data_IF_090679158330
#
_entry.id   IF_090679158330
#
_cell.length_a   1.000
_cell.length_b   1.000
_cell.length_c   1.000
_cell.angle_alpha   90.00
_cell.angle_beta   90.00
_cell.angle_gamma   90.00
#
_symmetry.space_group_name_H-M   'P 1'
#
loop_
_entity.id
_entity.type
_entity.pdbx_description
1 polymer ?
#
# COMPACT_ATOMS: atom_id res chain seq x y z
N UNK A 1 -105.03 -82.19 -24.58
CA UNK A 1 -105.81 -80.95 -23.49
C UNK A 1 -104.95 -81.42 -22.02
N UNK A 2 -103.89 -80.74 -21.71
CA UNK A 2 -103.30 -79.09 -21.76
C UNK A 2 -102.25 -79.06 -21.71
N UNK A 3 -101.35 -77.85 -21.71
CA UNK A 3 -100.69 -77.07 -22.28
C UNK A 3 -99.10 -77.66 -21.38
N UNK A 4 -98.23 -77.13 -21.79
CA UNK A 4 -96.70 -77.21 -21.25
C UNK A 4 -96.60 -75.28 -20.37
N UNK A 5 -95.70 -75.50 -19.45
CA UNK A 5 -96.09 -74.14 -18.43
C UNK A 5 -95.51 -72.83 -19.26
N UNK A 6 -96.48 -71.93 -19.57
CA UNK A 6 -95.68 -70.32 -19.95
C UNK A 6 -94.98 -70.05 -18.76
N UNK A 7 -93.75 -69.21 -18.96
CA UNK A 7 -92.87 -68.51 -18.00
C UNK A 7 -91.43 -68.75 -18.05
N UNK A 8 -90.71 -69.50 -18.96
CA UNK A 8 -89.31 -69.83 -19.29
C UNK A 8 -89.06 -68.88 -20.08
N UNK A 9 -89.44 -68.25 -20.75
CA UNK A 9 -88.92 -67.19 -21.72
C UNK A 9 -89.14 -65.90 -21.55
N UNK A 10 -90.01 -65.64 -20.77
CA UNK A 10 -89.97 -64.13 -20.02
C UNK A 10 -88.87 -63.95 -19.24
N UNK A 11 -88.52 -64.73 -17.85
CA UNK A 11 -86.98 -64.24 -17.47
C UNK A 11 -85.92 -64.07 -18.04
N UNK A 12 -85.34 -65.17 -19.07
CA UNK A 12 -84.65 -64.27 -19.86
C UNK A 12 -84.66 -63.25 -20.73
N UNK A 13 -85.48 -62.97 -21.03
CA UNK A 13 -85.83 -61.50 -21.61
C UNK A 13 -86.12 -60.22 -20.38
N UNK A 14 -86.48 -60.23 -19.33
CA UNK A 14 -85.95 -59.39 -18.31
C UNK A 14 -84.80 -59.62 -17.94
N UNK A 15 -83.83 -60.65 -17.65
CA UNK A 15 -82.54 -60.71 -17.42
C UNK A 15 -81.69 -59.96 -18.62
N UNK A 16 -82.20 -60.57 -19.75
CA UNK A 16 -81.41 -59.39 -20.57
C UNK A 16 -80.99 -57.95 -20.39
N UNK A 17 -82.64 -57.81 -20.56
CA UNK A 17 -82.91 -56.15 -20.01
C UNK A 17 -82.31 -55.39 -18.77
N UNK A 18 -81.98 -55.93 -17.91
CA UNK A 18 -81.09 -55.69 -16.85
C UNK A 18 -79.85 -55.63 -17.19
N UNK A 19 -79.16 -56.77 -17.64
CA UNK A 19 -78.43 -56.90 -18.25
C UNK A 19 -77.56 -55.48 -19.12
N UNK A 20 -78.54 -55.50 -19.87
CA UNK A 20 -78.35 -54.05 -20.86
C UNK A 20 -78.54 -52.81 -20.19
N UNK A 21 -79.51 -52.73 -19.43
CA UNK A 21 -79.46 -51.73 -18.24
C UNK A 21 -78.18 -51.66 -17.79
N UNK A 22 -77.49 -52.05 -17.33
CA UNK A 22 -75.97 -52.04 -16.26
C UNK A 22 -75.37 -51.82 -17.16
N UNK A 23 -75.12 -52.37 -18.29
CA UNK A 23 -74.31 -52.37 -18.99
C UNK A 23 -74.26 -50.64 -19.92
N UNK A 24 -75.30 -49.88 -20.36
CA UNK A 24 -75.88 -48.97 -19.91
C UNK A 24 -75.45 -47.90 -19.22
N UNK A 25 -75.15 -48.09 -17.95
CA UNK A 25 -74.72 -47.21 -16.90
C UNK A 25 -73.36 -47.59 -16.46
N UNK A 26 -73.13 -48.27 -17.06
CA UNK A 26 -71.97 -49.22 -16.91
C UNK A 26 -70.68 -48.05 -17.71
N UNK A 27 -71.49 -47.91 -19.26
CA UNK A 27 -70.57 -47.11 -20.03
C UNK A 27 -70.84 -45.24 -19.39
N UNK A 28 -71.63 -45.30 -19.33
CA UNK A 28 -72.43 -43.67 -18.61
C UNK A 28 -71.21 -43.39 -17.54
N UNK A 29 -70.87 -44.79 -16.84
CA UNK A 29 -70.40 -44.29 -15.59
C UNK A 29 -68.86 -44.41 -16.22
N UNK A 30 -68.76 -44.80 -16.96
CA UNK A 30 -66.85 -44.55 -17.14
C UNK A 30 -66.88 -43.27 -17.85
N UNK A 31 -67.71 -43.14 -18.97
CA UNK A 31 -67.40 -41.65 -19.33
C UNK A 31 -67.50 -40.79 -19.00
N UNK A 32 -68.57 -40.90 -17.99
CA UNK A 32 -68.81 -40.10 -16.59
C UNK A 32 -67.41 -39.32 -15.42
N UNK A 33 -66.76 -40.74 -15.47
CA UNK A 33 -65.33 -40.59 -15.01
C UNK A 33 -64.63 -39.93 -15.48
N UNK A 34 -64.25 -40.72 -16.97
CA UNK A 34 -62.91 -39.85 -17.71
C UNK A 34 -63.43 -38.49 -17.68
N UNK A 35 -64.36 -38.28 -18.18
CA UNK A 35 -65.11 -36.44 -18.45
C UNK A 35 -64.42 -35.58 -16.97
N UNK A 36 -64.93 -36.23 -16.11
CA UNK A 36 -64.42 -35.74 -14.32
C UNK A 36 -62.59 -35.87 -14.78
N UNK A 37 -62.28 -36.71 -14.69
CA UNK A 37 -60.79 -36.48 -14.74
C UNK A 37 -59.90 -36.11 -15.80
N UNK A 38 -60.66 -35.68 -16.94
CA UNK A 38 -60.39 -34.96 -17.90
C UNK A 38 -60.48 -33.41 -17.93
N UNK A 39 -61.38 -33.25 -17.07
CA UNK A 39 -61.41 -31.93 -16.71
C UNK A 39 -60.97 -31.63 -15.21
N UNK A 40 -60.20 -32.65 -14.22
CA UNK A 40 -59.35 -32.16 -13.24
C UNK A 40 -57.60 -31.77 -14.48
N UNK A 41 -57.70 -32.66 -14.90
CA UNK A 41 -56.44 -32.56 -15.48
C UNK A 41 -55.95 -31.09 -16.38
N UNK A 42 -57.49 -30.79 -17.25
CA UNK A 42 -57.14 -29.50 -17.69
C UNK A 42 -57.41 -28.41 -16.40
N UNK A 43 -57.66 -28.43 -15.63
CA UNK A 43 -58.02 -27.54 -14.43
C UNK A 43 -56.29 -27.71 -13.69
N UNK A 44 -55.58 -28.51 -13.20
CA UNK A 44 -54.47 -28.43 -13.17
C UNK A 44 -53.39 -28.12 -13.94
N UNK A 45 -53.64 -28.26 -15.36
CA UNK A 45 -52.76 -27.89 -16.53
C UNK A 45 -52.14 -26.30 -16.51
N UNK A 46 -53.99 -25.56 -16.23
CA UNK A 46 -54.11 -23.77 -16.41
C UNK A 46 -53.62 -23.38 -15.27
N UNK A 47 -53.75 -24.22 -13.91
CA UNK A 47 -52.93 -23.56 -13.03
C UNK A 47 -51.58 -23.44 -13.27
N UNK A 48 -50.79 -24.68 -13.12
CA UNK A 48 -49.73 -24.83 -13.69
C UNK A 48 -48.76 -23.66 -14.59
N UNK A 49 -49.85 -23.45 -15.97
CA UNK A 49 -49.35 -22.21 -17.01
C UNK A 49 -49.45 -21.59 -16.15
N UNK A 50 -50.30 -20.52 -15.46
CA UNK A 50 -50.45 -19.36 -14.93
C UNK A 50 -49.57 -19.43 -13.56
N UNK A 51 -48.91 -20.67 -12.82
CA UNK A 51 -47.68 -19.94 -11.74
C UNK A 51 -46.66 -20.04 -12.52
N UNK A 52 -46.48 -20.95 -13.87
CA UNK A 52 -45.39 -20.62 -14.36
C UNK A 52 -45.05 -19.42 -15.32
N UNK A 53 -45.85 -18.57 -15.72
CA UNK A 53 -46.08 -17.13 -16.47
C UNK A 53 -45.76 -16.57 -15.17
N UNK A 54 -46.41 -16.47 -13.74
CA UNK A 54 -46.43 -15.78 -12.87
C UNK A 54 -45.01 -15.80 -12.03
N UNK A 55 -44.50 -17.04 -12.10
CA UNK A 55 -43.07 -17.25 -11.91
C UNK A 55 -41.81 -16.55 -13.12
N UNK A 56 -42.06 -16.87 -14.13
CA UNK A 56 -41.46 -16.51 -15.51
C UNK A 56 -41.35 -15.01 -15.02
N UNK A 57 -42.55 -14.14 -14.84
CA UNK A 57 -42.56 -13.04 -15.21
C UNK A 57 -42.15 -12.35 -13.59
N UNK A 58 -41.78 -12.74 -12.78
CA UNK A 58 -41.29 -12.57 -11.77
C UNK A 58 -39.65 -12.70 -11.72
N UNK A 59 -39.49 -13.53 -12.12
CA UNK A 59 -37.62 -13.90 -12.49
C UNK A 59 -37.15 -12.82 -13.06
N UNK A 60 -37.78 -12.60 -14.83
CA UNK A 60 -37.59 -11.54 -15.29
C UNK A 60 -37.36 -10.51 -14.89
N UNK A 61 -37.94 -9.69 -13.99
CA UNK A 61 -38.22 -8.69 -13.27
C UNK A 61 -37.24 -8.46 -12.19
N UNK A 62 -36.73 -9.31 -11.28
CA UNK A 62 -35.63 -9.96 -10.64
C UNK A 62 -34.00 -9.73 -11.20
N UNK A 63 -34.19 -10.11 -12.66
CA UNK A 63 -33.47 -10.54 -13.10
C UNK A 63 -32.84 -9.23 -13.98
N UNK A 64 -33.72 -8.09 -14.37
CA UNK A 64 -33.55 -6.93 -14.78
C UNK A 64 -33.12 -5.85 -13.67
N UNK A 65 -33.69 -6.09 -12.79
CA UNK A 65 -33.18 -5.28 -11.19
C UNK A 65 -31.54 -5.93 -10.72
N UNK A 66 -31.49 -6.82 -10.63
CA UNK A 66 -29.89 -7.54 -10.89
C UNK A 66 -28.88 -7.07 -11.54
N UNK A 67 -29.37 -6.78 -13.06
CA UNK A 67 -28.56 -6.12 -13.67
C UNK A 67 -28.47 -4.64 -13.79
N UNK A 68 -29.58 -4.16 -13.34
CA UNK A 68 -28.87 -2.36 -13.17
C UNK A 68 -28.44 -2.76 -11.69
N UNK A 69 -28.56 -3.19 -10.77
CA UNK A 69 -27.31 -2.96 -9.59
C UNK A 69 -26.07 -3.38 -9.51
N UNK A 70 -25.88 -4.34 -10.30
CA UNK A 70 -24.72 -4.62 -10.85
C UNK A 70 -24.18 -3.96 -11.84
N UNK A 71 -24.82 -2.60 -12.70
CA UNK A 71 -24.71 -1.88 -13.34
C UNK A 71 -23.72 -0.94 -12.75
N UNK A 72 -24.29 -0.83 -11.76
CA UNK A 72 -24.50 0.87 -10.58
C UNK A 72 -23.24 0.29 -9.73
N UNK A 73 -22.91 -0.88 -9.23
CA UNK A 73 -22.10 -1.36 -8.37
C UNK A 73 -20.52 -1.33 -9.21
N UNK A 74 -20.54 -1.64 -10.46
CA UNK A 74 -19.38 -1.80 -11.59
C UNK A 74 -18.86 -0.25 -11.60
N UNK A 75 -19.91 0.75 -11.74
CA UNK A 75 -19.36 2.12 -11.79
C UNK A 75 -19.51 2.43 -10.70
N UNK A 76 -19.83 2.71 -9.69
CA UNK A 76 -18.87 3.15 -8.74
C UNK A 76 -17.49 2.33 -8.12
N UNK A 77 -17.49 1.21 -8.46
CA UNK A 77 -16.13 0.60 -8.68
C UNK A 77 -15.17 1.61 -9.13
N UNK A 78 -15.17 1.52 -10.32
CA UNK A 78 -14.55 2.43 -11.77
C UNK A 78 -14.25 3.91 -11.47
N UNK A 79 -15.15 4.47 -10.74
CA UNK A 79 -14.99 5.76 -10.03
C UNK A 79 -14.20 5.79 -9.26
N UNK A 80 -14.44 4.80 -8.04
CA UNK A 80 -13.25 4.71 -6.61
C UNK A 80 -12.00 4.12 -7.29
N UNK A 81 -11.47 3.23 -8.39
CA UNK A 81 -10.46 2.92 -8.61
C UNK A 81 -9.78 4.18 -9.49
N UNK A 82 -10.67 5.40 -10.11
CA UNK A 82 -10.16 6.67 -10.72
C UNK A 82 -9.82 7.42 -9.84
N UNK A 83 -10.60 7.47 -8.95
CA UNK A 83 -10.42 8.46 -7.79
C UNK A 83 -8.95 7.71 -6.96
N UNK A 84 -9.02 6.63 -6.65
CA UNK A 84 -7.54 6.21 -6.13
C UNK A 84 -6.27 6.48 -7.05
N UNK A 85 -6.39 6.23 -7.96
CA UNK A 85 -5.69 6.78 -8.95
C UNK A 85 -5.06 8.43 -9.42
N UNK A 86 -5.94 9.31 -9.07
CA UNK A 86 -5.97 10.78 -9.39
C UNK A 86 -5.14 11.26 -7.97
N UNK A 87 -5.85 10.44 -6.95
CA UNK A 87 -5.29 10.73 -5.51
C UNK A 87 -3.58 10.60 -5.26
N UNK A 88 -3.36 9.17 -5.76
CA UNK A 88 -1.93 8.75 -5.98
C UNK A 88 -1.07 9.53 -7.04
N UNK A 89 -1.55 10.19 -8.02
CA UNK A 89 -0.72 11.00 -8.77
C UNK A 89 -0.87 12.13 -8.07
N UNK A 90 -1.61 12.31 -7.70
CA UNK A 90 -1.64 13.96 -6.72
C UNK A 90 -0.76 14.27 -5.21
N UNK A 91 -0.67 12.93 -4.70
CA UNK A 91 0.05 12.86 -3.84
C UNK A 91 1.57 12.66 -4.51
N UNK A 92 1.95 11.47 -5.38
CA UNK A 92 3.13 12.08 -5.75
C UNK A 92 4.14 13.73 -6.63
N UNK A 93 2.93 14.34 -7.26
CA UNK A 93 3.26 15.66 -7.35
C UNK A 93 3.14 16.54 -6.22
N UNK A 94 2.94 15.83 -4.93
CA UNK A 94 3.10 17.07 -3.67
C UNK A 94 4.37 17.01 -3.28
N UNK A 95 4.54 15.17 -2.95
CA UNK A 95 5.81 14.83 -2.77
C UNK A 95 7.63 15.63 -3.71
N UNK A 96 6.71 15.47 -4.82
CA UNK A 96 8.31 15.85 -5.65
C UNK A 96 8.41 17.55 -5.73
N UNK A 97 7.24 18.26 -5.02
CA UNK A 97 7.43 20.14 -5.09
C UNK A 97 7.90 20.42 -3.76
N UNK A 98 7.27 19.16 -2.64
CA UNK A 98 7.69 19.42 -1.66
C UNK A 98 9.63 18.90 -1.31
N UNK A 99 10.42 17.84 -2.30
CA UNK A 99 11.39 17.92 -2.50
C UNK A 99 12.12 18.98 -2.96
N UNK A 100 11.87 19.66 -3.78
CA UNK A 100 12.11 20.51 -4.56
C UNK A 100 12.49 21.91 -3.58
N UNK A 101 11.45 22.03 -3.39
CA UNK A 101 11.30 22.93 -2.08
C UNK A 101 12.37 23.24 -0.96
N UNK A 102 12.50 22.00 -0.12
CA UNK A 102 13.25 21.64 0.48
C UNK A 102 14.90 21.95 0.16
N UNK A 103 15.28 21.40 -1.33
CA UNK A 103 16.38 21.62 -2.05
C UNK A 103 16.91 23.25 -1.95
N UNK A 104 16.02 23.81 -2.57
CA UNK A 104 15.84 25.06 -2.58
C UNK A 104 16.24 26.21 -1.52
N UNK A 105 15.26 25.11 -0.37
CA UNK A 105 15.80 26.13 1.08
C UNK A 105 17.12 25.68 1.50
N UNK A 106 16.97 24.51 1.39
CA UNK A 106 18.94 23.73 2.15
C UNK A 106 19.94 25.07 0.82
N UNK A 107 19.99 25.19 -0.44
CA UNK A 107 20.84 25.93 -0.98
C UNK A 107 20.59 27.28 -0.73
N UNK A 108 19.63 27.59 -0.37
CA UNK A 108 19.63 29.22 0.53
C UNK A 108 19.94 29.61 1.99
N UNK A 109 19.98 28.23 2.10
CA UNK A 109 20.67 28.25 3.81
C UNK A 109 22.12 28.86 3.93
N UNK A 110 22.95 27.47 2.92
CA UNK A 110 24.14 27.21 2.25
C UNK A 110 24.81 28.55 2.02
N UNK A 111 23.99 29.13 1.17
CA UNK A 111 24.50 30.13 0.47
C UNK A 111 24.82 31.62 1.65
N UNK A 112 23.32 31.98 1.87
CA UNK A 112 23.31 32.90 2.99
C UNK A 112 24.06 32.82 4.27
N UNK A 113 23.29 31.85 4.74
CA UNK A 113 23.92 31.86 6.46
C UNK A 113 25.69 31.23 6.63
N UNK A 114 25.49 29.83 5.66
CA UNK A 114 26.92 29.12 6.29
C UNK A 114 28.53 29.93 5.43
N UNK A 115 27.96 30.43 4.54
CA UNK A 115 28.80 31.91 4.00
C UNK A 115 28.83 33.35 5.00
N UNK A 116 27.85 33.43 5.86
CA UNK A 116 28.23 34.79 6.65
C UNK A 116 29.27 34.12 8.34
N UNK A 117 28.78 32.63 8.54
CA UNK A 117 29.26 31.83 9.74
C UNK A 117 30.60 31.72 9.30
N UNK A 118 30.95 31.28 7.95
CA UNK A 118 32.59 31.11 7.90
C UNK A 118 33.37 32.26 7.92
N UNK A 119 32.47 33.27 6.83
CA UNK A 119 33.20 34.55 7.11
C UNK A 119 33.10 35.17 8.68
N UNK A 120 32.74 34.88 9.21
CA UNK A 120 32.45 35.20 10.66
C UNK A 120 33.22 34.68 11.80
N UNK A 121 34.00 33.23 11.67
CA UNK A 121 34.93 32.52 12.15
C UNK A 121 36.15 33.13 11.68
N UNK A 122 36.03 33.36 10.23
CA UNK A 122 37.93 33.69 10.07
C UNK A 122 37.90 35.01 10.25
N UNK A 123 37.14 36.18 10.74
CA UNK A 123 37.19 37.29 11.02
C UNK A 123 37.62 37.34 12.78
N UNK A 124 36.98 36.11 13.71
CA UNK A 124 36.74 36.01 14.84
C UNK A 124 38.41 35.31 15.16
N UNK A 125 38.96 34.62 14.24
CA UNK A 125 40.69 34.05 14.36
C UNK A 125 41.39 34.87 13.60
N UNK A 126 41.05 36.49 13.07
CA UNK A 126 42.30 37.00 12.65
C UNK A 126 42.33 37.90 14.09
N UNK A 127 41.00 38.38 13.99
CA UNK A 127 40.93 39.46 15.84
C UNK A 127 41.79 38.77 16.62
N UNK A 128 41.45 37.72 17.06
CA UNK A 128 42.50 36.40 18.33
C UNK A 128 43.17 36.74 17.93
N UNK A 129 44.51 35.93 17.07
CA UNK A 129 45.49 36.47 16.09
C UNK A 129 46.51 37.81 16.27
N UNK A 130 45.32 38.81 15.87
CA UNK A 130 45.85 40.00 15.97
C UNK A 130 45.78 40.62 17.12
N UNK A 131 44.87 40.90 18.40
CA UNK A 131 44.93 40.83 19.77
C UNK A 131 45.93 40.27 21.08
N UNK A 132 46.12 39.11 20.61
CA UNK A 132 47.52 38.56 21.35
C UNK A 132 48.58 39.24 21.03
N UNK A 133 49.12 39.81 19.98
CA UNK A 133 50.12 40.77 19.70
C UNK A 133 50.23 42.29 20.36
N UNK A 134 48.92 42.71 20.56
CA UNK A 134 49.01 44.09 20.97
C UNK A 134 48.47 44.45 22.14
N UNK A 135 47.60 43.38 22.86
CA UNK A 135 47.34 43.79 23.96
C UNK A 135 48.39 43.60 25.13
N UNK A 136 48.08 44.33 26.60
CA UNK A 136 48.96 44.21 27.89
C UNK A 136 48.17 42.65 28.43
N UNK A 137 49.33 41.89 29.02
CA UNK A 137 49.39 40.40 29.10
C UNK A 137 47.57 40.44 30.09
N UNK A 138 47.36 41.46 31.07
CA UNK A 138 46.21 40.41 31.60
C UNK A 138 44.88 41.10 31.19
N UNK A 139 44.82 42.45 30.31
CA UNK A 139 43.83 42.53 29.41
C UNK A 139 43.91 41.40 27.81
N UNK A 140 44.83 41.08 27.88
CA UNK A 140 44.67 39.59 26.75
C UNK A 140 44.16 38.39 27.03
N UNK A 141 44.33 38.24 28.12
CA UNK A 141 43.83 36.78 28.75
C UNK A 141 42.45 37.16 28.26
N UNK A 142 41.65 38.02 29.43
CA UNK A 142 40.01 38.34 29.24
C UNK A 142 39.16 38.53 28.29
N UNK A 143 40.06 39.33 27.55
CA UNK A 143 39.81 39.78 25.88
C UNK A 143 39.46 38.37 25.07
N UNK A 144 40.72 37.20 25.12
CA UNK A 144 40.88 35.82 24.76
C UNK A 144 39.65 35.06 25.12
N UNK A 145 39.91 34.79 26.33
CA UNK A 145 38.38 34.17 26.94
C UNK A 145 37.17 34.07 25.71
N UNK A 146 36.61 35.72 26.07
CA UNK A 146 35.17 36.36 25.47
C UNK A 146 35.60 35.89 23.91
N UNK A 147 36.58 36.14 23.57
CA UNK A 147 36.52 35.24 21.87
C UNK A 147 36.61 33.96 21.99
N UNK A 148 37.29 33.34 22.27
CA UNK A 148 37.12 31.63 22.47
C UNK A 148 35.82 31.49 22.36
N UNK A 149 34.83 32.05 23.63
CA UNK A 149 33.34 31.39 23.77
C UNK A 149 32.76 31.87 22.96
N UNK A 150 32.69 33.13 21.95
CA UNK A 150 32.50 33.73 20.65
C UNK A 150 32.57 32.66 19.43
N UNK A 151 33.63 32.00 19.12
CA UNK A 151 34.03 31.33 18.90
C UNK A 151 33.42 29.65 18.26
N UNK A 152 33.29 29.72 19.78
CA UNK A 152 32.82 28.23 20.27
C UNK A 152 31.03 28.21 19.61
N UNK A 153 30.50 29.23 20.23
CA UNK A 153 29.42 29.47 19.57
C UNK A 153 28.68 29.71 18.26
N UNK A 154 29.85 30.06 17.48
CA UNK A 154 29.74 30.20 16.10
C UNK A 154 29.97 28.73 15.70
N UNK A 155 30.78 27.73 15.96
CA UNK A 155 30.89 26.77 15.55
C UNK A 155 29.78 26.05 15.94
N UNK A 156 29.18 25.58 17.45
CA UNK A 156 27.97 24.97 17.32
C UNK A 156 26.89 25.64 16.32
N UNK A 157 26.54 26.44 16.13
CA UNK A 157 25.56 26.73 15.14
C UNK A 157 25.69 27.08 13.87
N UNK A 158 26.99 26.88 13.46
CA UNK A 158 27.40 26.34 12.14
C UNK A 158 27.49 24.71 12.18
N UNK A 159 27.64 23.91 13.03
CA UNK A 159 27.20 22.49 13.55
C UNK A 159 25.60 22.63 13.07
N UNK A 160 24.99 23.03 13.88
CA UNK A 160 23.12 23.16 13.78
C UNK A 160 22.64 23.69 12.58
N UNK A 161 23.15 24.61 12.31
CA UNK A 161 23.02 24.74 10.61
C UNK A 161 22.95 23.92 9.64
N UNK A 162 24.34 23.02 9.62
CA UNK A 162 24.70 22.34 8.66
C UNK A 162 23.66 20.83 8.90
N UNK A 163 23.39 20.29 10.15
CA UNK A 163 22.41 19.90 10.65
C UNK A 163 20.93 19.97 9.72
N UNK A 164 20.79 21.10 9.83
CA UNK A 164 19.03 21.55 9.38
C UNK A 164 19.45 21.64 7.74
N UNK A 165 20.26 21.61 6.86
CA UNK A 165 20.52 21.60 5.74
C UNK A 165 20.85 20.19 5.18
N UNK A 166 20.89 19.53 6.09
CA UNK A 166 21.44 17.79 5.75
C UNK A 166 19.83 17.59 5.91
N UNK A 167 19.00 17.73 7.47
CA UNK A 167 17.77 17.17 6.99
C UNK A 167 16.96 17.58 5.75
N UNK A 168 17.27 19.10 5.49
CA UNK A 168 16.52 19.85 4.15
C UNK A 168 16.78 18.60 3.25
N UNK A 169 18.09 18.99 2.46
CA UNK A 169 18.71 18.28 1.29
C UNK A 169 19.91 17.90 1.61
N UNK A 170 20.04 16.40 0.97
CA UNK A 170 21.75 16.00 1.44
C UNK A 170 22.62 16.67 0.56
N UNK A 171 23.02 17.81 0.34
CA UNK A 171 23.95 18.28 -0.59
C UNK A 171 25.61 17.49 -0.56
N UNK A 172 25.53 16.96 0.23
CA UNK A 172 26.85 15.43 -0.22
C UNK A 172 26.47 14.57 -0.98
N UNK A 173 24.79 14.38 -1.34
CA UNK A 173 24.59 14.05 -2.80
C UNK A 173 24.89 13.87 -4.10
N UNK A 174 24.58 15.29 -3.79
CA UNK A 174 25.00 15.82 -5.45
C UNK A 174 26.88 15.60 -5.32
N UNK A 175 27.43 16.11 -4.65
CA UNK A 175 28.51 16.37 -4.79
C UNK A 175 29.70 14.98 -4.83
N UNK A 176 28.74 14.08 -3.71
CA UNK A 176 29.97 13.21 -3.12
C UNK A 176 29.19 11.69 -3.60
N UNK A 177 27.84 11.53 -3.81
CA UNK A 177 27.41 10.33 -4.03
C UNK A 177 27.21 9.71 -3.25
N UNK A 178 26.11 8.71 -3.37
CA UNK A 178 25.00 8.00 -2.55
C UNK A 178 26.07 6.90 -1.12
N UNK A 179 27.19 6.39 -1.71
CA UNK A 179 27.78 6.06 -0.77
C UNK A 179 28.15 6.67 0.18
N UNK A 180 29.17 7.88 -0.15
CA UNK A 180 29.65 9.19 0.82
C UNK A 180 28.56 9.69 1.51
N UNK A 181 27.23 9.85 1.07
CA UNK A 181 25.87 10.68 1.70
C UNK A 181 25.34 9.63 3.16
N UNK A 182 25.57 8.63 2.50
CA UNK A 182 24.69 7.43 3.25
C UNK A 182 25.52 6.94 4.46
N UNK A 183 27.30 7.17 4.45
CA UNK A 183 28.22 6.63 5.48
C UNK A 183 28.20 8.07 6.48
N UNK A 184 28.02 9.42 6.09
CA UNK A 184 27.75 10.46 6.55
C UNK A 184 26.52 10.24 7.63
N UNK A 185 25.31 10.19 6.98
CA UNK A 185 24.06 9.99 7.37
C UNK A 185 24.18 9.03 8.85
N UNK A 186 24.51 7.53 8.42
CA UNK A 186 24.16 6.33 9.43
C UNK A 186 25.25 7.28 10.63
N UNK A 187 26.29 7.59 10.83
CA UNK A 187 27.29 8.23 11.55
C UNK A 187 25.94 9.51 12.70
N UNK A 188 25.37 10.03 11.71
CA UNK A 188 25.08 11.00 12.48
C UNK A 188 23.64 10.49 13.48
N UNK A 189 23.32 9.25 12.42
CA UNK A 189 22.07 8.62 13.09
C UNK A 189 22.34 7.62 14.03
N UNK A 190 23.71 7.23 14.40
CA UNK A 190 24.26 6.71 15.88
C UNK A 190 24.33 7.62 16.60
N UNK A 191 24.83 8.53 16.72
CA UNK A 191 25.62 9.86 17.51
C UNK A 191 23.64 10.28 18.46
N UNK A 192 22.74 10.20 17.21
CA UNK A 192 21.40 10.88 17.89
C UNK A 192 20.87 10.28 18.30
N UNK A 193 21.28 8.67 18.30
CA UNK A 193 20.06 7.67 18.76
C UNK A 193 20.71 6.45 19.98
N UNK A 194 22.04 6.49 19.75
CA UNK A 194 22.67 5.80 20.54
C UNK A 194 22.65 4.17 20.08
N UNK A 195 21.94 3.78 19.06
CA UNK A 195 21.89 2.81 18.16
C UNK A 195 23.29 2.61 17.40
N UNK A 196 23.87 1.16 17.72
CA UNK A 196 24.52 0.71 16.79
C UNK A 196 24.76 0.87 15.51
N UNK A 197 25.35 1.08 14.04
CA UNK A 197 24.68 0.93 13.04
C UNK A 197 26.28 0.36 12.56
N UNK A 198 26.12 -0.67 11.46
CA UNK A 198 27.19 -1.45 10.47
C UNK A 198 26.75 -0.99 9.18
N UNK A 199 27.59 -0.46 8.05
CA UNK A 199 27.61 0.53 7.08
C UNK A 199 28.79 -0.68 6.45
N UNK A 200 28.41 -1.06 5.23
CA UNK A 200 29.22 -2.00 4.08
C UNK A 200 28.83 -1.11 2.74
N UNK A 201 29.94 -0.70 1.86
CA UNK A 201 29.91 -0.74 0.45
C UNK A 201 30.66 -1.45 -0.38
N UNK A 202 30.07 -1.64 -1.33
CA UNK A 202 31.21 -2.21 -2.57
C UNK A 202 32.22 -1.34 -2.88
N UNK A 203 33.75 -2.04 -2.86
CA UNK A 203 34.65 -0.80 -2.85
C UNK A 203 34.34 -0.38 -4.27
N UNK A 204 35.03 1.05 -4.56
CA UNK A 204 34.45 1.80 -5.61
C UNK A 204 33.64 1.83 -6.32
N UNK A 205 32.13 2.22 -5.21
CA UNK A 205 30.97 2.30 -5.50
C UNK A 205 30.53 3.24 -6.62
N UNK A 206 29.74 2.93 -7.63
CA UNK A 206 29.87 4.22 -9.16
C UNK A 206 28.87 5.47 -8.48
N UNK A 207 29.03 6.42 -9.17
CA UNK A 207 27.81 7.48 -9.08
C UNK A 207 26.97 6.89 -9.77
N UNK A 208 25.43 7.02 -9.28
CA UNK A 208 24.58 6.69 -10.46
C UNK A 208 23.48 7.97 -10.80
N UNK A 209 22.68 7.68 -11.78
CA UNK A 209 21.88 8.90 -11.75
C UNK A 209 21.16 9.53 -10.37
N UNK A 210 21.34 10.93 -10.55
CA UNK A 210 20.68 11.83 -9.29
C UNK A 210 19.69 11.38 -9.15
N UNK A 211 18.24 10.88 -10.01
CA UNK A 211 17.14 10.44 -9.13
C UNK A 211 17.03 9.29 -8.42
N UNK A 212 17.61 7.94 -9.17
CA UNK A 212 18.01 7.04 -8.09
C UNK A 212 18.92 7.43 -7.03
N UNK A 213 19.52 8.06 -6.79
CA UNK A 213 20.68 8.13 -5.71
C UNK A 213 19.51 8.83 -4.86
N UNK A 214 18.97 9.68 -4.69
CA UNK A 214 18.14 10.41 -4.61
C UNK A 214 16.91 9.41 -3.85
N UNK A 215 15.99 8.56 -4.51
CA UNK A 215 15.51 7.92 -4.06
C UNK A 215 15.62 6.65 -2.99
N UNK A 216 16.85 6.22 -3.53
CA UNK A 216 17.82 5.31 -2.43
C UNK A 216 18.16 5.83 -1.36
N UNK A 217 18.74 7.06 -1.02
CA UNK A 217 19.07 7.70 0.25
C UNK A 217 18.11 7.97 1.00
N UNK A 218 16.59 8.60 0.17
CA UNK A 218 15.21 8.49 1.06
C UNK A 218 14.64 7.18 1.69
N UNK A 219 14.62 6.07 0.86
CA UNK A 219 14.31 5.02 1.50
C UNK A 219 15.47 4.41 2.71
N UNK A 220 16.52 4.78 2.77
CA UNK A 220 17.26 4.71 3.97
C UNK A 220 17.05 5.17 4.98
N UNK A 221 16.67 6.61 4.95
CA UNK A 221 16.07 7.63 5.90
C UNK A 221 14.94 6.95 6.57
N UNK A 222 13.96 7.06 5.35
CA UNK A 222 12.78 6.46 6.02
C UNK A 222 12.77 5.21 6.89
N UNK A 223 13.61 4.02 6.55
CA UNK A 223 14.16 2.85 7.22
C UNK A 223 14.82 3.00 8.21
N UNK A 224 15.57 3.92 8.63
CA UNK A 224 16.19 3.87 9.84
C UNK A 224 15.54 4.99 10.87
N UNK A 225 14.63 6.27 10.22
CA UNK A 225 13.58 6.75 11.13
C UNK A 225 12.48 5.47 11.71
N UNK A 226 12.26 4.52 11.13
CA UNK A 226 11.18 3.73 11.57
C UNK A 226 12.04 3.11 12.51
N UNK A 227 13.16 2.58 12.12
CA UNK A 227 14.05 2.00 13.53
C UNK A 227 14.20 2.66 14.61
N UNK A 228 14.24 3.85 14.42
CA UNK A 228 14.35 4.79 15.96
C UNK A 228 13.11 5.00 16.32
N UNK A 229 12.04 5.21 15.89
CA UNK A 229 10.76 5.50 16.52
C UNK A 229 10.44 3.45 16.22
N UNK A 230 9.88 2.35 16.15
CA UNK A 230 8.99 1.73 16.46
C UNK A 230 9.98 -0.10 16.73
N UNK A 231 11.10 -0.18 16.03
CA UNK A 231 12.02 -1.42 16.13
C UNK A 231 12.59 -1.87 17.29
N UNK A 232 12.59 -0.59 18.59
CA UNK A 232 13.51 -1.01 19.78
C UNK A 232 14.83 -1.51 19.39
N UNK A 233 15.37 -1.62 18.32
CA UNK A 233 16.86 -2.21 18.17
C UNK A 233 17.97 -1.91 18.53
N UNK A 234 19.02 -2.53 19.03
CA UNK A 234 20.15 -1.92 19.53
C UNK A 234 21.54 -2.15 18.21
N UNK A 235 20.81 -2.38 17.39
CA UNK A 235 21.76 -2.64 16.18
C UNK A 235 20.63 -2.40 15.03
N UNK A 236 21.13 -1.79 14.04
CA UNK A 236 21.15 -1.74 12.72
C UNK A 236 22.16 -1.80 11.40
N UNK A 237 22.08 -2.66 10.53
CA UNK A 237 22.86 -3.22 9.61
C UNK A 237 22.63 -1.95 8.42
N UNK A 238 23.61 -1.81 7.52
CA UNK A 238 23.09 -0.73 5.91
C UNK A 238 23.92 -1.22 5.18
N UNK A 239 23.97 -1.67 3.75
CA UNK A 239 24.72 -2.12 2.67
C UNK A 239 24.10 -1.78 1.35
N UNK A 240 25.18 -1.05 0.49
CA UNK A 240 24.90 -0.96 -0.75
C UNK A 240 26.03 -1.99 -1.74
N UNK A 241 25.62 -2.88 -2.28
CA UNK A 241 26.20 -3.95 -3.27
C UNK A 241 25.62 -3.44 -4.39
N UNK A 242 26.76 -3.54 -5.26
CA UNK A 242 27.12 -3.58 -6.87
C UNK A 242 26.99 -5.19 -7.12
N UNK A 243 26.25 -5.83 -7.79
CA UNK A 243 26.49 -7.13 -8.82
C UNK A 243 26.31 -7.30 -10.06
N UNK A 244 26.75 -8.14 -10.77
CA UNK A 244 27.04 -7.88 -12.04
C UNK A 244 25.25 -7.50 -12.71
N UNK A 245 23.87 -7.88 -11.66
CA UNK A 245 22.65 -7.80 -12.44
C UNK A 245 22.44 -6.50 -12.28
N UNK A 246 22.83 -5.08 -11.09
CA UNK A 246 22.45 -4.31 -10.62
C UNK A 246 22.90 -3.62 -9.11
N UNK A 247 22.29 -3.15 -8.51
CA UNK A 247 22.59 -2.58 -6.98
C UNK A 247 21.70 -3.06 -6.10
N UNK A 248 21.85 -3.59 -5.38
CA UNK A 248 21.42 -4.05 -3.68
C UNK A 248 21.31 -2.98 -3.15
N UNK A 249 20.32 -2.41 -2.33
CA UNK A 249 20.04 -1.67 -1.49
C UNK A 249 19.70 -2.57 0.14
N UNK A 250 20.30 -2.93 1.33
CA UNK A 250 19.49 -3.48 1.80
C UNK A 250 19.50 -2.82 3.67
N UNK A 251 18.42 -2.48 4.32
CA UNK A 251 18.72 -2.03 5.88
C UNK A 251 18.00 -3.01 6.39
N UNK A 252 18.75 -3.92 7.66
CA UNK A 252 18.13 -4.78 9.01
C UNK A 252 18.85 -4.57 10.15
N UNK A 253 17.25 -4.03 10.53
CA UNK A 253 17.66 -4.14 12.06
C UNK A 253 17.23 -5.39 12.78
N UNK A 254 17.46 -5.30 14.00
CA UNK A 254 17.53 -6.65 14.63
C UNK A 254 16.41 -6.36 16.10
N UNK A 255 15.20 -5.48 16.17
CA UNK A 255 14.74 -5.18 16.74
C UNK A 255 13.57 -6.27 17.12
N UNK A 256 11.88 -5.46 17.33
CA UNK A 256 10.88 -6.39 18.13
C UNK A 256 10.09 -6.62 16.11
N UNK A 257 10.36 -6.65 14.93
CA UNK A 257 9.80 -6.72 13.76
C UNK A 257 8.26 -6.37 14.01
N UNK A 258 7.92 -6.72 12.74
CA UNK A 258 6.48 -6.48 12.52
C UNK A 258 5.54 -7.76 12.36
N UNK A 259 5.27 -8.22 12.76
CA UNK A 259 3.81 -9.45 12.92
C UNK A 259 3.07 -9.08 11.75
N UNK A 260 3.10 -10.19 10.36
CA UNK A 260 2.46 -10.08 9.57
C UNK A 260 1.22 -10.76 10.12
N UNK A 261 0.25 -9.25 9.74
CA UNK A 261 -1.52 -9.58 10.15
C UNK A 261 -1.70 -9.38 11.53
N UNK A 262 -1.78 -8.57 12.37
CA UNK A 262 -2.53 -8.42 13.05
C UNK A 262 -4.19 -7.85 12.39
N UNK A 263 -5.16 -8.58 12.31
CA UNK A 263 -6.57 -8.37 11.90
C UNK A 263 -6.83 -7.78 12.66
N UNK A 264 -6.85 -6.27 12.20
CA UNK A 264 -7.68 -5.09 12.56
C UNK A 264 -6.80 -3.87 11.59
N UNK A 265 -7.75 -2.58 11.90
CA UNK A 265 -7.64 -1.52 11.13
C UNK A 265 -6.32 -1.15 11.12
N UNK A 266 -5.93 -0.32 10.23
CA UNK A 266 -4.19 -0.50 9.81
C UNK A 266 -3.77 0.64 11.25
N UNK A 267 -2.81 0.77 12.05
CA UNK A 267 -2.24 1.46 13.35
C UNK A 267 -1.78 2.62 12.46
N UNK A 268 -2.84 3.98 12.60
CA UNK A 268 -2.48 5.04 11.52
C UNK A 268 -1.05 5.50 11.23
N UNK A 269 -0.06 5.27 10.90
CA UNK A 269 1.41 5.62 10.59
C UNK A 269 2.28 4.80 9.91
N UNK A 270 2.17 3.13 10.55
CA UNK A 270 3.24 2.17 10.08
C UNK A 270 3.25 1.79 8.87
N UNK A 271 1.67 1.45 7.98
CA UNK A 271 2.11 1.40 7.12
C UNK A 271 1.96 2.41 5.89
N UNK A 272 2.06 3.41 6.26
CA UNK A 272 1.98 4.79 5.09
C UNK A 272 3.74 4.70 4.85
N UNK A 273 4.49 4.89 5.60
CA UNK A 273 6.20 5.01 5.62
C UNK A 273 6.61 3.83 4.64
N UNK A 274 6.19 2.42 4.49
CA UNK A 274 6.37 1.15 3.65
C UNK A 274 5.49 1.69 2.47
N UNK A 275 4.42 2.17 2.16
CA UNK A 275 3.92 2.15 0.99
C UNK A 275 4.59 3.79 0.45
N UNK A 276 5.03 4.55 0.84
CA UNK A 276 5.92 5.52 0.44
C UNK A 276 6.72 4.99 -0.12
N UNK A 277 7.50 3.98 1.10
CA UNK A 277 9.09 3.69 0.00
C UNK A 277 8.78 2.69 -1.08
N UNK A 278 7.91 1.69 -1.09
CA UNK A 278 7.30 1.04 -2.01
C UNK A 278 7.11 1.82 -3.21
N UNK A 279 6.38 2.96 -3.42
CA UNK A 279 6.29 3.89 -4.46
C UNK A 279 7.76 4.66 -4.29
N UNK A 280 8.04 4.81 -3.93
CA UNK A 280 9.73 5.40 -4.67
C UNK A 280 10.85 4.71 -5.06
N UNK A 281 10.51 3.20 -5.15
CA UNK A 281 11.20 2.16 -5.49
C UNK A 281 10.88 2.18 -7.06
N UNK A 282 9.12 1.96 -7.08
CA UNK A 282 8.59 1.85 -8.49
C UNK A 282 9.31 3.04 -9.36
N UNK A 283 9.20 4.07 -8.27
CA UNK A 283 9.31 5.38 -9.70
C UNK A 283 10.87 5.38 -9.94
N UNK A 284 11.74 4.40 -9.91
CA UNK A 284 12.95 4.18 -10.76
C UNK A 284 12.85 2.62 -11.15
N UNK A 285 11.80 2.52 -11.43
CA UNK A 285 12.39 1.22 -12.00
C UNK A 285 12.41 -0.13 -10.85
N UNK A 286 12.37 -0.14 -9.86
CA UNK A 286 13.33 -0.62 -8.55
C UNK A 286 12.03 -1.81 -7.82
N UNK A 287 12.29 -2.97 -7.35
CA UNK A 287 11.58 -3.75 -6.74
C UNK A 287 11.93 -3.66 -5.10
N UNK A 288 10.87 -3.09 -4.19
CA UNK A 288 11.26 -2.90 -3.05
C UNK A 288 10.98 -4.15 -2.62
N UNK A 289 11.65 -5.08 -1.66
CA UNK A 289 11.35 -6.33 -0.66
C UNK A 289 11.14 -5.88 0.76
N UNK A 290 10.41 -5.99 1.48
CA UNK A 290 9.98 -5.87 3.21
C UNK A 290 10.50 -7.57 3.81
N UNK A 291 10.79 -7.74 4.62
CA UNK A 291 10.80 -9.31 4.98
C UNK A 291 11.20 -8.82 6.52
N UNK A 292 9.84 -9.25 7.75
CA UNK A 292 9.85 -8.60 9.07
C UNK A 292 8.92 -9.89 9.59
N UNK A 293 9.31 -10.19 10.88
CA UNK A 293 8.99 -11.04 11.91
C UNK A 293 8.75 -10.69 13.07
N UNK A 294 7.99 -11.54 13.88
CA UNK A 294 7.95 -10.62 15.54
C UNK A 294 8.43 -11.31 15.94
N UNK A 295 10.19 -10.44 16.81
CA UNK A 295 10.93 -10.63 17.35
C UNK A 295 12.29 -10.97 16.34
N UNK A 296 12.45 -11.17 15.08
CA UNK A 296 13.15 -11.23 14.31
C UNK A 296 13.78 -9.70 13.66
N UNK A 297 13.82 -8.68 13.85
CA UNK A 297 13.94 -7.15 13.46
C UNK A 297 13.17 -6.84 12.21
N UNK A 298 13.34 -6.27 10.96
CA UNK A 298 12.86 -5.69 9.83
C UNK A 298 14.04 -5.78 8.70
N UNK A 299 14.11 -6.47 7.22
CA UNK A 299 14.75 -6.28 6.76
C UNK A 299 14.48 -5.58 5.43
N UNK A 300 14.73 -4.28 5.04
CA UNK A 300 14.09 -3.38 3.95
C UNK A 300 15.15 -3.77 2.77
N UNK A 301 14.77 -4.38 1.83
CA UNK A 301 15.88 -4.72 0.45
C UNK A 301 15.63 -3.68 -1.06
N UNK A 302 15.92 -3.33 -1.61
CA UNK A 302 15.82 -2.40 -2.79
C UNK A 302 16.93 -2.94 -4.25
N UNK A 303 16.31 -3.48 -5.06
CA UNK A 303 16.89 -4.04 -5.73
C UNK A 303 16.79 -3.30 -7.43
N UNK A 304 17.80 -2.44 -8.12
CA UNK A 304 18.03 -1.87 -9.10
C UNK A 304 18.74 -2.26 -10.36
N UNK A 305 17.82 -3.04 -11.36
CA UNK A 305 18.50 -3.43 -12.20
C UNK A 305 19.51 -2.58 -13.11
N UNK A 306 20.63 -3.30 -14.10
CA UNK A 306 21.20 -2.21 -15.00
C UNK A 306 20.49 -2.07 -15.79
N UNK A 307 21.49 -0.57 -16.25
CA UNK A 307 20.31 0.13 -17.47
C UNK A 307 19.70 1.37 -16.43
N UNK A 308 19.36 1.12 -15.72
CA UNK A 308 17.91 2.23 -14.77
C UNK A 308 18.97 3.43 -13.44
N UNK A 309 20.35 2.69 -13.54
CA UNK A 309 21.24 3.34 -12.52
C UNK A 309 22.32 4.08 -13.02
N UNK A 310 22.65 3.26 -14.16
CA UNK A 310 24.25 4.39 -15.07
C UNK A 310 23.82 5.14 -15.79
N UNK A 311 25.02 6.28 -15.14
CA UNK A 311 24.93 7.86 -15.97
C UNK A 311 25.78 7.36 -17.34
N UNK A 312 24.43 8.12 -18.51
CA UNK A 312 25.10 8.42 -19.59
C UNK A 312 26.17 8.48 -20.31
#
# INVERSE_FOLDING_TARGET
>A
LLAPPPNGVTWLGEANRLIFSLLIWAVVGLEWVRRRLEAGRLENSRELERLVQERTTALHLANRQLENEVGERKQAEQSVTEYARRLHALANQLVEAQEAERKALATELHDRIGQNLSALNISLNLDLTLLETQLPPETAASVRARLKNSLALVERTTEIVRRVMEELHPALLEQYGLDTALHWYVEEFKERTGIAVLYAASEGFPRLRSKVEVTLFRIVQEALTNVAKHARASEVGVSLRRHATGIELQVSDNGVGVAAERPGPPVAGSSWGLAIMAERARSIGAELRIDSAAGQGTTVMVAVPNGLWEIE
#
